data_IF_851691053015
#
_entry.id   IF_851691053015
#
_cell.length_a   1.000
_cell.length_b   1.000
_cell.length_c   1.000
_cell.angle_alpha   90.00
_cell.angle_beta   90.00
_cell.angle_gamma   90.00
#
_symmetry.space_group_name_H-M   'P 1'
#
loop_
_entity.id
_entity.type
_entity.pdbx_description
1 polymer ?
#
# COMPACT_ATOMS: atom_id res chain seq x y z
N UNK A 1 45.26 -4.99 -59.33
CA UNK A 1 45.87 -4.11 -58.04
C UNK A 1 44.93 -2.97 -57.74
N UNK A 2 44.38 -3.28 -56.57
CA UNK A 2 44.05 -1.83 -55.37
C UNK A 2 42.79 -1.48 -55.69
N UNK A 3 41.72 -0.99 -54.95
CA UNK A 3 41.69 -0.71 -53.38
C UNK A 3 40.33 -0.88 -53.29
N UNK A 4 40.05 -2.06 -52.50
CA UNK A 4 39.78 -1.99 -50.60
C UNK A 4 38.84 -0.70 -50.32
N UNK A 5 37.89 -1.35 -49.68
CA UNK A 5 36.72 -0.79 -48.40
C UNK A 5 36.05 0.76 -49.07
N UNK A 6 34.22 0.26 -48.74
CA UNK A 6 33.57 1.00 -48.55
C UNK A 6 32.81 -0.03 -47.22
N UNK A 7 32.30 0.16 -46.04
CA UNK A 7 31.73 0.16 -44.89
C UNK A 7 30.58 -0.71 -45.11
N UNK A 8 30.62 -2.20 -44.75
CA UNK A 8 30.01 -2.33 -43.61
C UNK A 8 29.17 -1.66 -42.54
N UNK A 9 27.82 -0.75 -43.43
CA UNK A 9 27.01 -0.71 -42.37
C UNK A 9 25.21 -0.63 -42.88
N UNK A 10 24.93 -1.79 -42.77
CA UNK A 10 23.60 -2.59 -43.21
C UNK A 10 22.87 -3.82 -41.80
N UNK A 11 23.93 -3.50 -41.00
CA UNK A 11 23.21 -4.70 -39.78
C UNK A 11 23.19 -4.31 -38.75
N UNK A 12 23.00 -2.96 -38.35
CA UNK A 12 22.18 -2.38 -36.90
C UNK A 12 21.06 -1.63 -36.91
N UNK A 13 20.04 -2.25 -37.59
CA UNK A 13 19.03 -1.84 -37.44
C UNK A 13 17.98 -2.35 -36.29
N UNK A 14 18.35 -3.66 -35.51
CA UNK A 14 17.87 -4.20 -34.77
C UNK A 14 18.51 -4.27 -33.40
N UNK A 15 19.01 -3.15 -33.21
CA UNK A 15 19.25 -3.29 -31.67
C UNK A 15 17.96 -2.95 -31.02
N UNK A 16 17.67 -3.54 -30.43
CA UNK A 16 16.44 -3.75 -28.88
C UNK A 16 16.59 -2.17 -28.34
N UNK A 17 15.77 -1.22 -28.77
CA UNK A 17 15.50 -0.32 -27.95
C UNK A 17 14.46 -1.00 -26.86
N UNK A 18 14.55 -1.74 -25.63
CA UNK A 18 14.01 -1.42 -25.19
C UNK A 18 13.32 0.12 -24.48
N UNK A 19 12.66 0.80 -24.88
CA UNK A 19 11.80 1.82 -24.37
C UNK A 19 11.66 2.01 -22.89
N UNK A 20 12.35 2.15 -22.38
CA UNK A 20 12.80 2.81 -20.83
C UNK A 20 12.23 3.75 -21.42
N UNK A 21 11.25 4.59 -20.95
CA UNK A 21 10.51 5.70 -21.37
C UNK A 21 12.10 6.33 -20.64
N UNK A 22 12.50 7.87 -21.27
CA UNK A 22 13.28 8.50 -20.85
C UNK A 22 12.96 9.38 -19.86
N UNK A 23 13.41 9.18 -18.65
CA UNK A 23 12.85 9.79 -17.58
C UNK A 23 12.72 11.33 -17.65
N UNK A 24 11.70 11.89 -17.60
CA UNK A 24 11.43 13.38 -17.41
C UNK A 24 11.38 13.89 -16.33
N UNK A 25 12.63 15.29 -16.04
CA UNK A 25 12.68 15.66 -14.71
C UNK A 25 11.35 16.46 -14.36
N UNK A 26 10.99 16.40 -12.83
CA UNK A 26 10.06 16.68 -12.31
C UNK A 26 8.72 16.38 -12.75
N UNK A 27 8.76 15.14 -13.29
CA UNK A 27 7.25 14.03 -13.90
C UNK A 27 7.42 12.61 -13.61
N UNK A 28 6.00 12.28 -13.70
CA UNK A 28 5.74 10.90 -12.96
C UNK A 28 4.84 10.18 -14.32
N UNK A 29 5.36 9.20 -14.59
CA UNK A 29 4.28 8.49 -15.55
C UNK A 29 3.82 7.85 -15.02
N UNK A 30 2.12 8.21 -15.63
CA UNK A 30 1.05 7.67 -15.21
C UNK A 30 0.27 6.96 -15.77
N UNK A 31 -0.44 6.10 -15.33
CA UNK A 31 -2.12 5.51 -16.18
C UNK A 31 -2.80 5.38 -15.33
N UNK A 32 -3.74 5.64 -16.46
CA UNK A 32 -5.68 5.73 -16.41
C UNK A 32 -6.53 4.65 -16.13
N UNK A 33 -5.35 3.21 -16.78
CA UNK A 33 -6.25 2.39 -17.18
C UNK A 33 -5.38 1.08 -17.20
N UNK A 34 -5.74 0.12 -17.29
CA UNK A 34 -4.96 -0.99 -17.57
C UNK A 34 -4.03 -0.88 -18.71
N UNK A 35 -4.58 -0.43 -20.03
CA UNK A 35 -4.46 -0.35 -21.65
C UNK A 35 -3.48 0.90 -22.05
N UNK A 36 -3.85 1.88 -20.50
CA UNK A 36 -3.09 3.08 -21.02
C UNK A 36 -1.84 2.81 -21.06
N UNK A 37 -1.22 3.11 -22.11
CA UNK A 37 0.44 2.91 -22.06
C UNK A 37 0.91 3.81 -20.87
N UNK A 38 0.32 4.97 -20.49
CA UNK A 38 0.99 5.93 -19.30
C UNK A 38 1.14 7.36 -20.24
N UNK A 39 1.28 8.34 -19.43
CA UNK A 39 1.47 9.56 -19.67
C UNK A 39 2.26 10.29 -18.57
N UNK A 40 3.29 10.51 -19.11
CA UNK A 40 4.34 11.46 -18.50
C UNK A 40 3.51 13.10 -17.60
N UNK A 41 3.22 12.70 -16.67
CA UNK A 41 2.86 14.21 -15.95
C UNK A 41 3.50 14.84 -15.28
N UNK A 42 3.35 16.29 -14.80
CA UNK A 42 3.95 16.59 -13.89
C UNK A 42 3.04 16.74 -12.72
N UNK A 43 3.55 17.39 -11.52
CA UNK A 43 2.43 17.55 -10.04
C UNK A 43 0.99 17.94 -10.16
N UNK A 44 1.19 19.53 -11.22
CA UNK A 44 -0.46 19.70 -11.49
C UNK A 44 -1.20 19.00 -12.23
N UNK A 45 -0.48 18.60 -13.09
CA UNK A 45 -1.14 17.54 -14.09
C UNK A 45 -1.95 16.53 -13.86
N UNK A 46 -1.43 15.60 -12.81
CA UNK A 46 -1.59 14.91 -11.61
C UNK A 46 -2.86 15.24 -10.84
N UNK A 47 -2.73 16.40 -10.41
CA UNK A 47 -3.80 17.05 -9.28
C UNK A 47 -4.96 17.50 -10.41
N UNK A 48 -4.75 17.42 -11.86
CA UNK A 48 -6.25 17.75 -12.50
C UNK A 48 -6.73 16.29 -12.68
N UNK A 49 -6.11 15.53 -12.15
CA UNK A 49 -6.73 13.94 -12.58
C UNK A 49 -7.54 13.78 -11.15
N UNK A 50 -6.57 14.59 -9.87
CA UNK A 50 -7.34 14.10 -8.70
C UNK A 50 -8.46 15.03 -8.57
N UNK A 51 -8.66 15.91 -9.36
CA UNK A 51 -9.67 17.09 -9.24
C UNK A 51 -11.21 16.64 -10.08
N UNK A 52 -10.66 15.93 -10.99
CA UNK A 52 -11.54 14.76 -11.71
C UNK A 52 -12.25 13.62 -11.17
N UNK A 53 -11.90 13.30 -10.23
CA UNK A 53 -11.88 12.20 -9.76
C UNK A 53 -11.94 10.97 -10.82
N UNK A 54 -10.65 10.86 -11.21
CA UNK A 54 -10.25 10.36 -12.29
C UNK A 54 -8.96 9.34 -11.23
N UNK A 55 -9.07 7.84 -11.64
CA UNK A 55 -8.60 6.87 -10.91
C UNK A 55 -7.17 6.88 -11.41
N UNK A 56 -5.86 6.43 -10.62
CA UNK A 56 -5.03 6.68 -11.76
C UNK A 56 -3.93 5.41 -10.98
N UNK A 57 -2.37 5.38 -11.57
CA UNK A 57 -1.91 4.65 -11.40
C UNK A 57 -0.24 5.30 -11.35
N UNK A 58 0.58 5.86 -10.13
CA UNK A 58 2.04 6.01 -10.76
C UNK A 58 3.08 4.44 -11.19
N UNK A 59 3.81 4.10 -12.02
CA UNK A 59 4.49 3.35 -12.91
C UNK A 59 5.79 3.83 -13.08
N UNK A 60 6.11 5.38 -12.61
CA UNK A 60 7.19 5.86 -12.78
C UNK A 60 8.67 4.48 -12.36
N UNK A 61 8.44 4.35 -11.19
CA UNK A 61 9.20 3.08 -10.39
C UNK A 61 8.94 1.83 -10.57
N UNK A 62 7.69 1.28 -11.33
CA UNK A 62 7.44 0.22 -11.06
C UNK A 62 6.76 -0.43 -12.47
N UNK A 63 7.58 -1.78 -12.57
CA UNK A 63 7.51 -2.62 -13.62
C UNK A 63 6.54 -3.42 -13.10
N UNK A 64 5.17 -3.30 -13.08
CA UNK A 64 4.00 -4.00 -13.09
C UNK A 64 3.37 -5.13 -14.11
N UNK A 65 3.67 -6.33 -12.97
CA UNK A 65 3.78 -7.23 -14.27
C UNK A 65 2.39 -7.68 -14.47
N UNK A 66 1.80 -7.82 -15.93
CA UNK A 66 0.38 -7.98 -16.36
C UNK A 66 -0.07 -9.58 -15.30
N UNK A 67 -0.96 -9.44 -15.07
CA UNK A 67 -1.97 -9.97 -14.35
C UNK A 67 -2.46 -11.41 -15.08
N UNK A 68 -1.86 -12.43 -14.96
CA UNK A 68 -2.21 -13.48 -15.98
C UNK A 68 -3.67 -14.49 -15.35
N UNK A 69 -4.25 -15.00 -15.72
CA UNK A 69 -5.20 -15.61 -15.21
C UNK A 69 -4.78 -16.86 -14.20
N UNK A 70 -3.40 -17.42 -14.54
CA UNK A 70 -3.12 -18.08 -14.18
C UNK A 70 -1.83 -17.75 -12.77
N UNK A 71 -1.66 -16.39 -12.62
CA UNK A 71 -1.39 -15.65 -11.11
C UNK A 71 -2.54 -15.66 -10.26
N UNK A 72 -3.95 -16.27 -10.34
CA UNK A 72 -5.07 -15.74 -9.60
C UNK A 72 -5.14 -17.17 -8.94
N UNK A 73 -4.75 -17.77 -7.65
CA UNK A 73 -5.42 -18.24 -7.44
C UNK A 73 -6.32 -18.57 -6.68
N UNK A 74 -7.46 -18.51 -7.24
CA UNK A 74 -9.25 -18.61 -7.28
C UNK A 74 -9.45 -19.69 -6.17
N UNK A 75 -8.89 -21.33 -6.16
CA UNK A 75 -9.04 -22.13 -5.77
C UNK A 75 -8.73 -22.02 -3.83
N UNK A 76 -7.50 -20.58 -3.72
CA UNK A 76 -7.15 -20.46 -2.24
C UNK A 76 -8.47 -19.62 -1.49
N UNK A 77 -9.60 -19.32 -2.25
CA UNK A 77 -10.52 -18.37 -1.61
C UNK A 77 -11.63 -19.92 -0.77
N UNK A 78 -11.66 -19.48 0.66
CA UNK A 78 -12.47 -20.30 1.26
C UNK A 78 -13.64 -20.33 1.01
N UNK A 79 -14.16 -21.78 0.39
CA UNK A 79 -15.46 -21.60 0.64
C UNK A 79 -16.65 -22.10 1.62
N UNK A 80 -15.92 -22.37 2.64
CA UNK A 80 -16.65 -22.08 3.82
C UNK A 80 -16.13 -21.77 5.18
N UNK A 81 -16.88 -20.50 5.74
CA UNK A 81 -16.72 -19.72 7.02
C UNK A 81 -16.48 -20.98 8.12
N UNK A 82 -15.12 -20.45 9.03
CA UNK A 82 -14.90 -21.34 10.24
C UNK A 82 -14.44 -20.22 11.00
N UNK A 83 -14.77 -20.78 12.48
CA UNK A 83 -14.45 -19.85 13.62
C UNK A 83 -15.35 -18.72 13.91
N UNK A 84 -16.68 -19.50 13.59
CA UNK A 84 -17.94 -18.13 13.37
C UNK A 84 -18.05 -17.97 14.98
N UNK A 85 -18.05 -18.55 16.34
CA UNK A 85 -17.62 -18.72 17.32
C UNK A 85 -17.06 -17.11 17.57
N UNK A 86 -15.70 -17.86 17.62
CA UNK A 86 -14.37 -17.20 17.71
C UNK A 86 -14.70 -15.37 17.33
N UNK A 87 -14.82 -14.99 16.26
CA UNK A 87 -15.48 -13.59 14.89
C UNK A 87 -16.73 -13.20 15.78
N UNK A 88 -17.13 -14.00 16.21
CA UNK A 88 -18.39 -13.45 16.97
C UNK A 88 -18.51 -12.91 18.55
N UNK A 89 -17.14 -13.95 18.99
CA UNK A 89 -17.08 -13.22 20.54
C UNK A 89 -15.75 -12.30 20.29
N UNK A 90 -14.90 -11.72 19.24
CA UNK A 90 -14.47 -10.55 19.52
C UNK A 90 -15.30 -9.40 18.76
N UNK A 91 -15.86 -9.45 17.88
CA UNK A 91 -16.73 -8.91 17.60
C UNK A 91 -17.57 -8.41 18.44
N UNK A 92 -18.23 -8.25 19.41
CA UNK A 92 -18.57 -7.89 21.14
C UNK A 92 -17.59 -7.15 21.77
N UNK A 93 -16.37 -7.21 21.43
CA UNK A 93 -15.46 -6.64 21.89
C UNK A 93 -14.99 -5.03 21.65
N UNK A 94 -15.23 -4.86 20.35
CA UNK A 94 -15.03 -3.76 19.53
C UNK A 94 -15.80 -2.38 20.09
N UNK A 95 -14.22 -1.44 20.21
CA UNK A 95 -14.59 0.03 21.23
C UNK A 95 -15.23 0.53 20.02
N UNK A 96 -16.89 1.24 20.01
CA UNK A 96 -16.61 2.10 19.36
C UNK A 96 -16.11 3.42 19.57
N UNK A 97 -15.56 4.17 21.24
CA UNK A 97 -15.11 5.37 21.24
C UNK A 97 -13.43 5.33 21.28
N UNK A 98 -13.00 4.00 20.98
CA UNK A 98 -12.10 4.04 20.30
C UNK A 98 -11.47 4.43 18.96
N UNK A 99 -12.47 3.55 18.16
CA UNK A 99 -12.37 3.79 16.75
C UNK A 99 -12.79 6.06 16.68
N UNK A 100 -13.61 6.05 17.31
CA UNK A 100 -14.12 7.31 17.17
C UNK A 100 -12.80 8.72 17.65
N UNK A 101 -12.33 8.17 18.92
CA UNK A 101 -11.55 8.99 19.55
C UNK A 101 -9.86 9.08 18.10
N UNK A 102 -9.82 7.94 17.72
CA UNK A 102 -8.82 7.20 16.86
C UNK A 102 -8.92 8.47 15.50
N UNK A 103 -10.09 8.54 14.93
CA UNK A 103 -10.45 9.29 13.65
C UNK A 103 -10.47 10.82 13.68
N UNK A 104 -11.03 11.16 15.34
CA UNK A 104 -10.53 12.56 15.85
C UNK A 104 -9.41 13.27 15.48
N UNK A 105 -8.25 12.10 16.11
CA UNK A 105 -7.18 12.58 16.45
C UNK A 105 -6.27 12.76 15.32
N UNK A 106 -6.52 11.30 14.53
CA UNK A 106 -6.03 11.32 13.06
C UNK A 106 -6.69 11.95 12.33
N UNK A 107 -7.62 12.55 11.96
CA UNK A 107 -8.51 13.86 11.42
C UNK A 107 -7.48 15.25 11.63
N UNK A 108 -7.52 15.40 12.58
CA UNK A 108 -6.74 16.81 13.65
C UNK A 108 -6.00 17.37 12.51
N UNK A 109 -4.20 16.65 12.16
CA UNK A 109 -3.80 17.27 11.24
C UNK A 109 -4.25 17.95 10.05
N UNK A 110 -3.65 19.20 9.86
CA UNK A 110 -3.95 20.05 8.88
C UNK A 110 -3.98 18.64 7.77
N UNK A 111 -2.85 17.92 7.69
CA UNK A 111 -3.07 16.94 6.40
C UNK A 111 -2.21 15.82 6.41
N UNK A 112 -2.13 14.44 6.10
CA UNK A 112 -1.17 13.69 6.12
C UNK A 112 -0.53 13.59 4.72
N UNK A 113 -0.69 14.51 3.82
CA UNK A 113 0.03 14.57 2.37
C UNK A 113 1.45 13.83 2.67
N UNK A 114 2.33 12.96 1.66
CA UNK A 114 2.88 12.11 1.65
C UNK A 114 4.58 12.91 2.02
N UNK A 115 4.37 13.98 1.34
CA UNK A 115 5.72 14.90 1.58
C UNK A 115 5.57 15.96 2.71
N UNK A 116 4.15 16.19 3.05
CA UNK A 116 4.52 17.34 4.41
C UNK A 116 4.79 16.47 5.71
N UNK A 117 5.71 17.87 6.36
CA UNK A 117 5.75 17.33 7.89
C UNK A 117 4.93 16.38 8.60
N UNK A 118 3.63 17.04 8.54
CA UNK A 118 1.99 16.76 9.14
C UNK A 118 1.95 15.51 9.02
N UNK A 119 2.04 14.90 7.42
CA UNK A 119 2.21 13.37 6.21
C UNK A 119 3.37 12.77 7.75
N UNK A 120 4.29 13.09 8.11
CA UNK A 120 5.51 12.24 8.52
C UNK A 120 4.99 12.27 10.23
N UNK A 121 4.55 13.38 11.09
CA UNK A 121 4.07 13.20 12.19
C UNK A 121 2.76 13.00 12.46
N UNK A 122 1.70 12.50 11.59
CA UNK A 122 0.27 12.00 11.62
C UNK A 122 0.96 9.94 11.77
N UNK A 123 1.88 10.04 10.29
CA UNK A 123 2.26 8.64 10.68
C UNK A 123 3.31 8.04 11.53
N UNK A 124 4.02 9.17 12.36
CA UNK A 124 4.69 8.60 13.84
C UNK A 124 3.89 8.54 14.86
N UNK A 125 2.52 9.02 14.49
CA UNK A 125 1.50 8.81 16.06
C UNK A 125 1.03 7.52 15.77
N UNK A 126 0.66 7.06 14.85
CA UNK A 126 0.27 5.81 13.80
C UNK A 126 1.14 4.80 14.50
N UNK A 127 2.28 5.05 14.33
CA UNK A 127 3.35 4.07 14.45
C UNK A 127 3.36 3.69 15.86
N UNK A 128 3.07 5.02 16.53
CA UNK A 128 3.34 4.48 18.36
C UNK A 128 1.91 3.96 18.88
N UNK A 129 1.05 4.04 18.67
CA UNK A 129 -0.21 3.29 18.24
C UNK A 129 -0.69 2.15 18.14
N UNK A 130 0.18 1.48 17.17
CA UNK A 130 0.44 0.43 16.49
C UNK A 130 1.16 -0.53 17.41
N UNK A 131 2.52 0.24 17.58
CA UNK A 131 3.40 -0.39 18.50
C UNK A 131 2.98 -0.61 19.95
N UNK A 132 2.12 0.34 20.71
CA UNK A 132 1.69 0.07 21.80
C UNK A 132 0.45 -1.14 21.28
N UNK A 133 -0.46 -1.17 20.75
CA UNK A 133 -1.22 -2.17 20.22
C UNK A 133 -0.47 -3.79 20.46
N UNK A 134 0.55 -3.66 19.32
CA UNK A 134 1.08 -5.18 19.58
C UNK A 134 1.73 -5.94 20.79
N UNK A 135 1.74 -4.78 22.05
CA UNK A 135 2.34 -5.34 23.58
C UNK A 135 1.93 -6.40 24.27
N UNK A 136 2.65 -7.53 24.45
CA UNK A 136 1.71 -8.48 25.20
C UNK A 136 1.08 -9.56 24.03
N UNK A 137 1.61 -9.26 22.80
CA UNK A 137 0.97 -10.59 21.92
C UNK A 137 1.74 -11.83 22.10
N UNK A 138 0.82 -12.86 22.81
CA UNK A 138 1.91 -13.88 23.36
C UNK A 138 2.25 -14.92 22.24
N UNK A 139 1.81 -14.72 20.54
CA UNK A 139 2.92 -15.09 19.39
C UNK A 139 3.87 -14.16 19.43
N UNK A 140 4.69 -13.98 17.94
CA UNK A 140 5.67 -13.61 17.27
C UNK A 140 5.37 -12.23 16.64
N UNK A 141 5.33 -11.33 16.87
CA UNK A 141 5.34 -9.97 16.45
C UNK A 141 6.15 -8.91 15.78
N UNK A 142 6.21 -8.35 15.12
CA UNK A 142 6.78 -7.26 14.60
C UNK A 142 6.62 -6.28 13.51
N UNK A 143 7.27 -4.88 14.04
CA UNK A 143 6.34 -3.50 13.63
C UNK A 143 7.68 -2.82 13.02
N UNK A 144 7.34 -2.60 11.44
CA UNK A 144 8.52 -2.26 10.40
C UNK A 144 7.95 -1.02 10.06
N UNK A 145 8.95 0.50 9.78
CA UNK A 145 8.58 1.44 8.78
C UNK A 145 9.33 1.00 7.39
N UNK A 146 8.58 1.34 6.32
CA UNK A 146 9.16 1.10 4.97
C UNK A 146 9.39 2.36 4.16
N UNK A 147 10.93 2.66 4.34
CA UNK A 147 11.04 3.83 3.45
C UNK A 147 10.78 4.20 1.79
N UNK A 148 10.55 5.04 1.68
CA UNK A 148 10.02 4.86 -0.03
C UNK A 148 11.05 6.58 -0.86
N UNK A 149 12.00 6.99 -0.27
CA UNK A 149 12.77 8.25 -0.38
C UNK A 149 11.82 9.17 -0.47
N UNK A 150 10.83 9.45 0.09
CA UNK A 150 9.70 10.73 0.52
C UNK A 150 9.80 10.50 1.84
N UNK A 151 8.93 11.45 2.66
CA UNK A 151 9.00 12.40 4.08
C UNK A 151 8.41 10.96 4.55
N UNK A 152 7.26 10.79 4.50
CA UNK A 152 6.50 9.98 5.04
C UNK A 152 6.81 8.70 4.60
N UNK A 153 6.61 6.75 5.81
CA UNK A 153 7.02 6.05 5.35
C UNK A 153 5.53 5.24 5.91
N UNK A 154 5.55 3.80 5.07
CA UNK A 154 4.52 3.10 5.41
C UNK A 154 5.32 1.96 6.31
N UNK A 155 4.20 1.50 7.15
CA UNK A 155 3.97 0.73 8.10
C UNK A 155 3.88 -0.74 8.11
N UNK A 156 4.55 -1.47 8.75
CA UNK A 156 4.19 -3.01 8.33
C UNK A 156 4.18 -3.46 10.06
N UNK A 157 2.87 -4.19 10.26
CA UNK A 157 3.29 -5.03 11.74
C UNK A 157 2.70 -6.57 11.11
N UNK A 158 3.60 -7.01 10.93
CA UNK A 158 4.31 -8.62 11.02
C UNK A 158 3.68 -9.42 12.33
N UNK A 159 2.73 -10.45 11.83
CA UNK A 159 2.69 -11.75 13.22
C UNK A 159 2.41 -12.52 12.33
N UNK A 160 3.93 -13.26 13.15
CA UNK A 160 4.27 -15.21 12.69
C UNK A 160 3.25 -15.88 12.96
N UNK A 161 2.91 -16.46 11.81
CA UNK A 161 1.87 -17.84 11.96
C UNK A 161 2.93 -18.91 12.65
N UNK A 162 1.93 -19.78 13.60
CA UNK A 162 2.26 -20.58 14.37
C UNK A 162 1.94 -21.77 14.05
N UNK A 163 1.79 -21.95 12.80
CA UNK A 163 1.29 -23.47 12.06
C UNK A 163 2.93 -23.42 11.00
N UNK A 164 3.62 -24.26 11.19
CA UNK A 164 4.80 -24.22 9.87
C UNK A 164 4.51 -24.58 8.84
N UNK A 165 3.04 -25.59 8.74
CA UNK A 165 2.83 -25.79 6.98
C UNK A 165 1.93 -24.19 6.75
N UNK A 166 1.63 -23.66 7.33
CA UNK A 166 1.05 -22.28 7.11
C UNK A 166 1.85 -21.16 7.02
N UNK A 167 2.53 -21.02 7.87
CA UNK A 167 3.04 -19.74 8.17
C UNK A 167 3.74 -19.12 6.59
N UNK A 168 3.85 -19.43 5.39
CA UNK A 168 4.38 -19.10 4.57
C UNK A 168 3.73 -18.64 4.06
N UNK A 169 2.11 -18.46 4.27
CA UNK A 169 1.20 -18.45 3.50
C UNK A 169 0.59 -16.46 4.12
N UNK A 170 0.98 -15.66 3.50
CA UNK A 170 0.99 -14.22 4.57
C UNK A 170 -0.44 -13.59 4.05
N UNK A 171 -1.31 -13.21 4.75
CA UNK A 171 -2.75 -13.02 4.72
C UNK A 171 -2.23 -11.16 4.94
N UNK A 172 -2.70 -10.01 3.70
CA UNK A 172 -2.69 -8.60 4.30
C UNK A 172 -3.78 -8.38 4.74
N UNK A 173 -3.93 -7.44 5.28
CA UNK A 173 -4.76 -6.36 6.24
C UNK A 173 -4.18 -5.11 5.72
N UNK A 174 -4.93 -4.30 4.30
CA UNK A 174 -4.08 -2.99 4.93
C UNK A 174 -5.12 -2.00 4.53
N UNK A 175 -4.37 -0.32 5.06
CA UNK A 175 -5.21 0.80 4.01
C UNK A 175 -4.30 1.94 4.28
N UNK A 176 -4.88 3.16 3.26
CA UNK A 176 -3.55 4.04 3.34
C UNK A 176 -3.71 4.92 4.57
N UNK A 177 -2.55 5.59 4.83
CA UNK A 177 -1.77 6.82 5.76
C UNK A 177 -2.48 7.93 5.81
N UNK A 178 -2.20 8.23 4.34
CA UNK A 178 -2.13 9.59 3.97
C UNK A 178 -3.75 10.81 3.41
N UNK A 179 -3.16 11.59 3.01
CA UNK A 179 -4.33 12.64 2.53
C UNK A 179 -4.39 13.68 2.06
N UNK A 180 -5.02 13.85 0.41
CA UNK A 180 -4.65 14.90 -0.17
C UNK A 180 -5.81 16.05 -0.11
N UNK A 181 -5.89 16.97 -0.09
CA UNK A 181 -7.18 18.24 -1.04
C UNK A 181 -6.46 18.32 -1.93
N UNK A 182 -7.73 18.02 -2.60
CA UNK A 182 -7.76 17.90 -4.29
C UNK A 182 -7.71 19.23 -4.94
N UNK A 183 -7.23 20.34 -4.09
CA UNK A 183 -7.23 21.48 -4.49
C UNK A 183 -5.40 22.45 -3.96
N UNK A 184 -4.95 21.58 -3.87
CA UNK A 184 -3.74 21.67 -3.40
C UNK A 184 -3.06 20.90 -2.39
N UNK A 185 -1.78 20.65 -2.07
CA UNK A 185 -0.94 19.73 -1.27
C UNK A 185 -0.91 20.34 0.10
N UNK A 186 -1.10 21.76 0.50
CA UNK A 186 -0.82 22.19 0.96
C UNK A 186 -2.30 22.67 2.16
N UNK A 187 -2.92 22.06 1.81
CA UNK A 187 -4.62 22.53 1.90
C UNK A 187 -4.81 21.52 3.05
N UNK A 188 -6.33 21.83 3.67
CA UNK A 188 -6.59 20.99 5.03
C UNK A 188 -7.36 20.04 4.25
N UNK A 189 -6.83 18.63 4.88
CA UNK A 189 -7.47 17.12 4.12
C UNK A 189 -7.62 16.47 5.31
N UNK A 190 -8.78 16.56 6.40
CA UNK A 190 -9.19 15.61 7.19
C UNK A 190 -8.91 14.16 7.12
N UNK A 191 -9.21 14.05 5.92
CA UNK A 191 -9.22 12.76 5.21
C UNK A 191 -9.81 11.74 6.82
N UNK A 192 -10.74 12.04 6.95
CA UNK A 192 -11.33 10.93 7.85
C UNK A 192 -12.18 9.80 7.71
N UNK A 193 -12.58 10.07 6.39
CA UNK A 193 -13.56 8.63 5.76
C UNK A 193 -12.07 8.15 5.13
N UNK A 194 -11.40 9.16 4.01
CA UNK A 194 -10.56 8.47 2.86
C UNK A 194 -8.96 8.88 4.01
N UNK A 195 -8.21 8.34 4.22
CA UNK A 195 -8.70 6.54 4.75
C UNK A 195 -8.37 6.67 6.49
N UNK A 196 -8.67 7.44 6.93
CA UNK A 196 -8.81 7.44 8.97
C UNK A 196 -9.70 6.05 8.80
N UNK A 197 -10.99 5.88 8.52
CA UNK A 197 -11.54 4.56 8.73
C UNK A 197 -11.46 3.46 7.89
N UNK A 198 -10.55 3.31 7.65
CA UNK A 198 -9.77 2.10 6.79
C UNK A 198 -8.52 2.39 8.47
N UNK A 199 -7.75 2.92 8.55
CA UNK A 199 -6.76 3.06 9.14
C UNK A 199 -6.98 2.39 10.51
N UNK A 200 -7.98 2.75 10.99
CA UNK A 200 -8.52 2.74 12.56
C UNK A 200 -8.85 1.04 12.30
N UNK A 201 -9.93 0.76 10.99
CA UNK A 201 -10.52 -0.37 10.81
C UNK A 201 -9.47 -1.82 11.13
N UNK A 202 -8.24 -1.44 10.43
CA UNK A 202 -7.01 -2.27 10.42
C UNK A 202 -6.04 -2.55 11.67
N UNK A 203 -5.94 -0.94 12.60
CA UNK A 203 -5.43 -0.89 13.96
C UNK A 203 -6.48 -1.79 14.99
N UNK A 204 -7.72 -1.70 15.11
CA UNK A 204 -8.79 -2.46 15.60
C UNK A 204 -8.82 -4.00 15.64
N UNK A 205 -8.94 -4.31 14.42
CA UNK A 205 -8.79 -5.74 14.18
C UNK A 205 -7.29 -6.32 14.82
N UNK A 206 -6.11 -6.02 14.62
CA UNK A 206 -5.10 -5.75 15.19
C UNK A 206 -4.76 -5.95 16.58
N UNK A 207 -5.71 -5.23 17.33
CA UNK A 207 -5.55 -4.90 18.83
C UNK A 207 -6.75 -5.95 19.24
N UNK A 208 -7.90 -6.33 18.71
CA UNK A 208 -8.64 -7.32 19.14
C UNK A 208 -8.05 -8.80 19.37
N UNK A 209 -7.23 -8.74 17.50
CA UNK A 209 -6.05 -10.87 17.98
C UNK A 209 -5.29 -10.77 19.00
N UNK A 210 -4.57 -9.27 19.76
CA UNK A 210 -4.03 -9.15 20.64
C UNK A 210 -4.93 -9.76 22.24
N UNK A 211 -5.91 -8.40 22.05
CA UNK A 211 -6.33 -8.40 23.63
C UNK A 211 -7.36 -9.40 23.43
N UNK A 212 -7.42 -10.56 22.79
CA UNK A 212 -8.19 -11.95 22.29
C UNK A 212 -7.30 -13.10 22.52
N UNK A 213 -5.91 -13.09 23.12
CA UNK A 213 -5.41 -13.70 23.26
C UNK A 213 -4.84 -14.92 21.81
N UNK A 214 -5.32 -14.08 20.55
CA UNK A 214 -5.70 -15.09 19.51
C UNK A 214 -4.34 -15.26 18.75
N UNK A 215 -3.60 -16.99 19.14
CA UNK A 215 -2.46 -16.91 18.30
C UNK A 215 -3.15 -17.14 16.46
N UNK A 216 -2.14 -16.68 15.99
CA UNK A 216 -3.03 -16.98 14.28
C UNK A 216 -1.73 -17.60 14.21
N UNK A 217 -2.19 -19.07 13.02
CA UNK A 217 -1.60 -20.24 12.37
C UNK A 217 -1.00 -19.77 11.50
N UNK A 218 -1.44 -18.70 10.20
CA UNK A 218 -1.06 -18.04 9.05
C UNK A 218 -0.32 -16.95 9.52
N UNK A 219 0.82 -16.49 9.15
CA UNK A 219 1.13 -14.79 8.82
C UNK A 219 0.17 -13.85 8.46
N UNK A 220 0.00 -12.85 9.17
CA UNK A 220 -0.73 -11.42 8.47
C UNK A 220 0.15 -10.57 8.95
N UNK A 221 -0.16 -9.82 8.00
CA UNK A 221 0.45 -8.24 7.90
C UNK A 221 -0.72 -7.40 7.77
N UNK A 222 -0.37 -6.67 8.58
CA UNK A 222 -1.64 -5.18 8.28
C UNK A 222 -0.53 -3.92 8.08
N UNK A 223 -1.00 -3.34 7.41
CA UNK A 223 -0.32 -2.52 6.81
C UNK A 223 -1.02 -0.87 6.15
N UNK A 224 -0.39 0.34 6.46
CA UNK A 224 -0.64 1.25 6.45
C UNK A 224 0.12 1.74 5.22
N UNK A 225 -0.22 2.13 4.08
CA UNK A 225 0.20 2.38 2.48
C UNK A 225 0.37 3.82 2.60
N UNK A 226 1.86 4.75 2.53
CA UNK A 226 2.39 5.89 2.30
C UNK A 226 1.64 6.43 1.01
N UNK A 227 1.51 7.53 0.40
CA UNK A 227 1.28 7.98 -0.75
C UNK A 227 0.59 7.14 -1.76
N UNK A 228 -0.48 7.42 -1.46
CA UNK A 228 -1.48 5.86 -2.02
C UNK A 228 -2.62 7.65 -2.80
N UNK A 229 -2.19 8.55 -2.87
CA UNK A 229 -3.46 9.63 -3.51
C UNK A 229 -2.97 9.88 -4.40
N UNK A 230 -1.26 10.07 -4.31
CA UNK A 230 -0.65 10.59 -5.42
C UNK A 230 0.25 9.55 -6.47
N UNK A 231 -0.61 8.35 -6.73
CA UNK A 231 -0.60 6.80 -7.74
C UNK A 231 -0.38 5.24 -6.84
N UNK A 232 -0.74 5.19 -5.56
CA UNK A 232 -0.42 3.87 -5.37
C UNK A 232 1.18 3.73 -4.73
N UNK A 233 1.95 4.39 -4.79
CA UNK A 233 3.17 4.85 -4.81
C UNK A 233 3.84 3.38 -3.59
N UNK A 234 3.39 3.65 -2.30
CA UNK A 234 3.66 3.06 -0.99
C UNK A 234 3.45 1.68 -1.04
N UNK A 235 2.09 1.36 -1.67
CA UNK A 235 1.57 -0.14 -1.54
C UNK A 235 2.33 -0.27 -3.10
N UNK A 236 2.86 -0.10 -3.82
CA UNK A 236 3.86 -0.94 -5.25
C UNK A 236 4.94 -0.82 -4.38
N UNK A 237 5.31 -0.33 -3.39
CA UNK A 237 6.70 -0.27 -2.85
C UNK A 237 6.69 -2.05 -2.58
N UNK A 238 5.52 -2.05 -1.31
CA UNK A 238 5.31 -3.35 -0.38
C UNK A 238 5.20 -4.53 -1.32
N UNK A 239 4.65 -4.81 -2.84
CA UNK A 239 4.88 -5.42 -3.61
C UNK A 239 5.58 -6.43 -4.30
N UNK A 240 6.84 -5.28 -4.27
CA UNK A 240 8.84 -5.38 -4.76
C UNK A 240 8.53 -7.14 -3.94
N UNK A 241 9.10 -8.20 -4.73
CA UNK A 241 9.19 -9.91 -3.90
C UNK A 241 10.14 -9.54 -3.12
N UNK A 242 10.46 -9.78 -1.73
CA UNK A 242 11.21 -10.30 -1.06
C UNK A 242 11.24 -11.18 -0.69
N UNK A 243 11.31 -12.70 -1.65
CA UNK A 243 10.92 -13.72 -1.91
C UNK A 243 9.85 -14.29 -1.86
N UNK A 244 9.67 -15.78 -2.58
CA UNK A 244 8.29 -15.91 -3.07
C UNK A 244 7.18 -16.49 -1.54
N UNK A 245 6.72 -15.55 -1.33
CA UNK A 245 5.45 -15.85 -0.35
C UNK A 245 4.36 -15.68 -0.86
N UNK A 246 3.48 -16.97 -0.94
CA UNK A 246 1.84 -16.32 -1.37
C UNK A 246 1.35 -15.87 -0.30
N UNK A 247 1.13 -14.30 -1.15
CA UNK A 247 0.33 -13.62 -0.65
C UNK A 247 -1.05 -13.39 -0.70
N UNK A 248 -1.96 -13.18 -0.08
CA UNK A 248 -3.17 -12.93 -0.62
C UNK A 248 -3.62 -11.27 0.38
N UNK A 249 -4.19 -10.34 -0.42
CA UNK A 249 -3.74 -9.03 0.26
C UNK A 249 -5.67 -8.81 0.25
N UNK A 250 -6.17 -7.92 1.52
CA UNK A 250 -7.14 -7.40 1.61
C UNK A 250 -7.10 -5.79 1.96
N UNK A 251 -7.42 -5.45 1.02
CA UNK A 251 -7.43 -4.07 1.00
C UNK A 251 -8.88 -2.98 1.48
N UNK A 252 -8.59 -2.73 2.72
CA UNK A 252 -9.68 -1.59 3.75
C UNK A 252 -9.58 -0.43 3.06
N UNK A 253 -10.08 -0.41 1.69
CA UNK A 253 -10.49 0.99 1.06
C UNK A 253 -11.90 0.95 0.84
N UNK A 254 -12.38 2.36 1.42
CA UNK A 254 -13.81 2.94 1.56
C UNK A 254 -13.57 4.34 0.76
N UNK A 255 -13.45 3.86 -0.57
CA UNK A 255 -14.18 5.48 -1.55
C UNK A 255 -15.25 5.69 -1.62
N UNK A 256 -15.71 6.61 -0.66
CA UNK A 256 -17.31 7.55 -0.99
C UNK A 256 -17.30 8.13 -2.01
#
# INVERSE_FOLDING_TARGET
>A
MKFLQFLLVASVGAILVSSRAVEQEGKRLIKTSEEDPGQWMDENEIFELIRAHKTFIDITDFDLPAIKPEDVNTKAIPTTIRFQTTVREVLTKLNTQRVEAFVREFSSYRNRYYSSQTGRDSQLWLLSEIESSVQGYAGSASVVEVDHGYLQKSIVARFEGADPTLRDEVVIIGAHLDSVNRNGATLQAPGADDNGSGSVTVLETLREIVESGLILNRTVEFQWYAAEEIGLRGSQALLKPTKLQKRCNIDVELRC
#
